data_IF_745418148534
#
_entry.id   IF_745418148534
#
_cell.length_a   1.000
_cell.length_b   1.000
_cell.length_c   1.000
_cell.angle_alpha   90.00
_cell.angle_beta   90.00
_cell.angle_gamma   90.00
#
_symmetry.space_group_name_H-M   'P 1'
#
loop_
_entity.id
_entity.type
_entity.pdbx_description
1 polymer ?
#
# COMPACT_ATOMS: atom_id res chain seq x y z
N UNK A 1 2.10 -3.18 -14.52
CA UNK A 1 2.25 -4.51 -13.64
C UNK A 1 1.29 -4.68 -12.94
N UNK A 2 1.17 -6.20 -12.49
CA UNK A 2 0.38 -6.63 -10.92
C UNK A 2 0.79 -6.82 -10.00
N UNK A 3 0.26 -6.55 -9.00
CA UNK A 3 1.33 -6.65 -7.42
C UNK A 3 1.82 -8.11 -7.44
N UNK A 4 1.28 -8.90 -7.67
CA UNK A 4 1.83 -10.26 -7.56
C UNK A 4 3.57 -11.06 -8.67
N UNK A 5 3.45 -9.85 -9.43
CA UNK A 5 4.65 -9.79 -10.51
C UNK A 5 6.13 -9.24 -10.01
N UNK A 6 5.51 -8.07 -8.77
CA UNK A 6 6.63 -7.23 -8.04
C UNK A 6 7.66 -7.93 -7.29
N UNK A 7 7.07 -9.20 -6.67
CA UNK A 7 8.57 -9.79 -5.96
C UNK A 7 9.24 -10.69 -6.82
N UNK A 8 8.60 -10.89 -8.06
CA UNK A 8 9.29 -11.89 -9.08
C UNK A 8 9.99 -10.93 -9.69
N UNK A 9 10.32 -9.10 -10.12
CA UNK A 9 10.71 -8.84 -10.69
C UNK A 9 11.94 -8.50 -9.85
N UNK A 10 11.44 -8.04 -8.60
CA UNK A 10 12.89 -7.70 -7.58
C UNK A 10 13.66 -8.68 -7.65
N UNK A 11 13.54 -10.13 -7.80
CA UNK A 11 14.37 -10.63 -8.23
C UNK A 11 15.23 -10.99 -9.30
N UNK A 12 15.03 -10.32 -10.28
CA UNK A 12 16.06 -9.97 -11.45
C UNK A 12 17.09 -9.37 -11.08
N UNK A 13 16.95 -8.42 -10.19
CA UNK A 13 17.89 -7.51 -9.72
C UNK A 13 18.86 -8.05 -8.44
N UNK A 14 20.31 -8.73 -8.75
CA UNK A 14 21.21 -8.59 -8.08
C UNK A 14 21.46 -8.28 -6.76
N UNK A 15 21.31 -6.87 -6.93
CA UNK A 15 21.54 -6.22 -5.24
C UNK A 15 20.23 -6.73 -4.38
N UNK A 16 19.40 -6.75 -4.79
CA UNK A 16 17.45 -7.22 -4.01
C UNK A 16 18.47 -8.36 -4.00
N UNK A 17 18.61 -9.84 -4.39
CA UNK A 17 19.51 -10.64 -4.01
C UNK A 17 20.27 -11.22 -3.16
N UNK A 18 21.47 -9.60 -3.34
CA UNK A 18 22.38 -9.91 -2.42
C UNK A 18 21.56 -9.21 -0.80
N UNK A 19 20.41 -8.19 -1.09
CA UNK A 19 19.89 -7.96 0.22
C UNK A 19 19.08 -8.83 0.61
N UNK A 20 18.40 -9.89 0.01
CA UNK A 20 17.59 -10.71 0.51
C UNK A 20 18.68 -12.19 1.71
N UNK A 21 19.82 -12.36 0.83
CA UNK A 21 20.78 -13.24 1.40
C UNK A 21 21.34 -12.84 2.95
N UNK A 22 21.15 -11.64 3.22
CA UNK A 22 21.50 -11.15 4.11
C UNK A 22 20.36 -10.88 5.23
N UNK A 23 18.89 -10.62 4.36
CA UNK A 23 18.14 -10.45 5.54
C UNK A 23 16.57 -11.59 5.11
N UNK A 24 17.34 -12.88 5.31
CA UNK A 24 16.25 -14.00 5.09
C UNK A 24 15.25 -14.13 6.10
N UNK A 25 14.94 -13.01 6.95
CA UNK A 25 13.84 -13.26 7.52
C UNK A 25 12.63 -12.16 7.60
N UNK A 26 13.43 -10.68 6.76
CA UNK A 26 12.37 -10.06 6.43
C UNK A 26 11.42 -10.86 5.47
N UNK A 27 9.87 -10.35 5.46
CA UNK A 27 9.22 -10.58 4.78
C UNK A 27 8.54 -9.56 3.88
N UNK A 28 7.77 -9.76 2.67
CA UNK A 28 6.96 -8.43 2.06
C UNK A 28 6.01 -8.10 2.74
N UNK A 29 5.60 -7.22 3.90
CA UNK A 29 4.74 -6.17 4.44
C UNK A 29 3.87 -5.55 3.58
N UNK A 30 4.16 -4.54 2.80
CA UNK A 30 3.22 -4.16 1.68
C UNK A 30 3.87 -3.91 0.29
N UNK A 31 2.62 -3.51 -0.77
CA UNK A 31 2.88 -2.81 -2.04
C UNK A 31 2.27 -1.56 -1.84
N UNK A 32 2.64 -0.43 -2.49
CA UNK A 32 2.85 0.84 -2.61
C UNK A 32 2.37 1.62 -3.93
N UNK A 33 1.63 2.16 -4.38
CA UNK A 33 1.90 3.00 -5.53
C UNK A 33 0.92 4.21 -5.23
N UNK A 34 0.93 5.43 -6.06
CA UNK A 34 0.02 6.92 -6.11
C UNK A 34 0.14 7.02 -7.86
N UNK A 35 -0.98 7.63 -7.69
CA UNK A 35 -2.47 7.94 -9.15
C UNK A 35 -2.65 9.07 -8.94
N UNK A 36 -2.84 10.18 -10.39
CA UNK A 36 -2.10 9.53 -11.06
C UNK A 36 -0.33 10.17 -11.24
N UNK A 37 0.11 9.04 -11.53
CA UNK A 37 2.05 9.02 -10.79
C UNK A 37 2.59 8.52 -11.87
N UNK A 38 3.87 8.41 -11.39
CA UNK A 38 4.81 7.34 -12.03
C UNK A 38 4.55 5.95 -12.03
N UNK A 39 4.75 5.23 -13.12
CA UNK A 39 4.47 3.47 -13.20
C UNK A 39 5.42 2.88 -12.18
N UNK A 40 6.22 3.25 -11.51
CA UNK A 40 6.75 3.22 -10.15
C UNK A 40 5.73 2.25 -8.66
N UNK A 41 6.23 1.24 -8.29
CA UNK A 41 5.88 0.71 -7.80
C UNK A 41 6.83 0.54 -6.15
N UNK A 42 6.35 0.26 -5.28
CA UNK A 42 7.30 0.34 -3.85
C UNK A 42 6.45 -0.88 -3.37
N UNK A 43 7.89 -1.71 -3.02
CA UNK A 43 7.99 -2.86 -2.10
C UNK A 43 8.54 -2.90 -0.90
N UNK A 44 7.51 -2.97 0.27
CA UNK A 44 8.38 -2.80 1.63
C UNK A 44 8.27 -3.76 2.38
N UNK A 45 9.89 -4.69 2.59
CA UNK A 45 10.13 -5.74 3.09
C UNK A 45 10.44 -5.29 4.99
N UNK A 46 9.83 -5.97 5.72
CA UNK A 46 10.11 -5.45 6.96
C UNK A 46 10.68 -6.64 7.60
N UNK A 47 11.71 -5.82 8.34
CA UNK A 47 12.35 -7.06 9.53
C UNK A 47 11.90 -7.07 10.83
N UNK A 48 11.16 -8.20 11.58
CA UNK A 48 10.90 -8.33 13.13
C UNK A 48 11.79 -7.96 14.10
N UNK A 49 13.04 -8.53 13.37
CA UNK A 49 14.82 -8.64 14.52
C UNK A 49 14.88 -6.77 14.42
N UNK A 50 14.93 -6.42 13.43
CA UNK A 50 15.63 -4.61 13.32
C UNK A 50 14.69 -3.66 13.66
N UNK A 51 13.24 -4.15 13.11
CA UNK A 51 12.00 -3.79 14.06
C UNK A 51 11.88 -2.63 12.23
N UNK A 52 12.31 -2.59 11.27
CA UNK A 52 12.11 -1.68 10.13
C UNK A 52 11.79 -2.55 8.70
N UNK A 53 11.84 -1.46 7.99
CA UNK A 53 11.25 -1.33 6.87
C UNK A 53 12.43 -1.09 5.74
N UNK A 54 13.16 -2.07 5.03
CA UNK A 54 13.40 -1.81 3.88
C UNK A 54 12.75 -1.40 2.51
N UNK A 55 12.77 -0.74 1.50
CA UNK A 55 11.46 -0.20 0.51
C UNK A 55 12.40 -0.13 -0.67
N UNK A 56 11.99 -1.07 -1.79
CA UNK A 56 11.89 -0.94 -2.71
C UNK A 56 11.68 0.01 -3.91
N UNK A 57 11.69 1.05 -4.77
CA UNK A 57 11.31 1.25 -5.85
C UNK A 57 11.36 0.80 -7.06
N UNK A 58 10.48 0.69 -7.70
CA UNK A 58 10.74 -0.11 -9.11
C UNK A 58 9.96 0.21 -9.81
N UNK A 59 10.21 0.59 -10.58
CA UNK A 59 10.16 0.80 -12.25
C UNK A 59 10.30 -0.62 -13.05
N UNK A 60 10.04 0.36 -14.88
CA UNK A 60 10.36 -0.66 -15.99
C UNK A 60 11.69 -1.62 -15.83
N UNK A 61 12.37 -0.95 -15.49
CA UNK A 61 14.10 -0.74 -16.20
C UNK A 61 15.12 -0.59 -14.91
N UNK A 62 14.30 -0.04 -13.56
CA UNK A 62 15.33 0.09 -12.42
C UNK A 62 14.47 -0.13 -11.39
N UNK A 63 15.27 -0.71 -10.76
CA UNK A 63 15.16 -0.78 -8.57
C UNK A 63 16.68 0.50 -7.97
N UNK A 64 15.33 0.83 -7.29
CA UNK A 64 16.52 1.89 -6.20
C UNK A 64 16.09 1.59 -4.73
N UNK A 65 16.71 1.16 -3.72
CA UNK A 65 16.81 0.81 -2.56
C UNK A 65 17.03 1.71 -1.86
N UNK A 66 15.52 1.92 -1.01
CA UNK A 66 15.28 3.16 -0.23
C UNK A 66 16.13 2.46 1.18
N UNK A 67 17.11 2.99 1.97
CA UNK A 67 17.42 2.41 3.29
C UNK A 67 16.70 1.99 4.44
N UNK A 68 16.55 0.90 5.08
CA UNK A 68 16.07 1.02 6.37
C UNK A 68 15.47 1.84 7.01
N UNK A 69 14.32 2.08 7.23
CA UNK A 69 13.50 3.35 8.39
C UNK A 69 12.72 2.49 8.99
N UNK A 70 12.83 3.29 10.27
CA UNK A 70 12.05 2.96 11.46
C UNK A 70 9.95 2.73 11.35
N UNK A 71 9.78 1.79 11.37
CA UNK A 71 8.58 1.44 11.16
C UNK A 71 7.34 2.30 11.93
N UNK A 72 7.10 3.26 11.46
CA UNK A 72 5.49 4.27 12.00
C UNK A 72 4.28 2.72 12.19
N UNK A 73 4.73 2.85 13.43
CA UNK A 73 3.34 1.88 13.88
C UNK A 73 2.80 2.82 15.67
N UNK A 74 1.32 2.49 15.67
CA UNK A 74 1.03 2.48 16.89
C UNK A 74 1.91 1.46 17.76
N UNK A 75 2.02 2.15 19.12
CA UNK A 75 2.09 0.88 20.10
C UNK A 75 1.24 -0.09 20.36
N UNK A 76 1.99 -1.36 19.85
CA UNK A 76 1.09 -2.62 20.14
C UNK A 76 0.51 -3.05 18.65
N UNK A 77 0.97 -2.03 17.75
CA UNK A 77 0.56 -2.95 16.47
C UNK A 77 1.26 -3.72 15.13
N UNK A 78 0.94 -5.21 15.62
CA UNK A 78 1.86 -6.19 14.77
C UNK A 78 1.61 -5.65 13.23
N UNK A 79 3.15 -5.49 12.54
CA UNK A 79 3.52 -5.68 11.17
C UNK A 79 3.38 -7.35 10.69
N UNK A 80 2.33 -7.56 9.85
CA UNK A 80 1.69 -8.63 8.43
C UNK A 80 2.28 -8.93 7.62
N UNK A 81 3.02 -10.05 7.54
CA UNK A 81 3.42 -10.30 6.00
C UNK A 81 2.03 -10.43 4.80
N UNK A 82 2.43 -9.95 3.18
CA UNK A 82 1.62 -10.34 2.52
C UNK A 82 1.49 -11.50 1.74
N UNK A 83 0.01 -12.25 1.45
CA UNK A 83 0.01 -13.44 1.34
C UNK A 83 -0.57 -13.16 -0.40
N UNK A 84 0.46 -12.98 -1.01
CA UNK A 84 0.03 -12.69 -2.44
C UNK A 84 -1.04 -13.89 -3.05
N UNK A 85 -0.67 -14.58 -3.11
CA UNK A 85 -1.37 -16.02 -3.63
C UNK A 85 -3.00 -16.10 -2.81
N UNK A 86 -3.19 -14.70 -2.34
CA UNK A 86 -4.50 -14.88 -1.54
C UNK A 86 -5.07 -13.66 -2.36
N UNK A 87 -4.69 -12.62 -3.27
CA UNK A 87 -5.39 -12.01 -3.39
C UNK A 87 -5.51 -12.19 -5.04
N UNK A 88 -6.73 -11.60 -4.83
CA UNK A 88 -7.82 -11.96 -5.87
C UNK A 88 -8.76 -11.12 -6.78
N UNK A 89 -8.94 -9.56 -6.03
CA UNK A 89 -9.28 -8.89 -6.68
C UNK A 89 -8.20 -7.41 -6.89
N UNK A 90 -8.02 -7.78 -8.68
CA UNK A 90 -6.99 -6.93 -8.98
C UNK A 90 -6.91 -4.65 -8.29
N UNK A 91 -6.18 -4.67 -8.82
CA UNK A 91 -6.08 -3.24 -8.11
C UNK A 91 -7.35 -2.46 -8.98
N UNK A 92 -7.45 -2.73 -10.48
CA UNK A 92 -8.51 -2.31 -11.25
C UNK A 92 -9.80 -2.17 -10.92
N UNK A 93 -10.11 -3.69 -10.10
CA UNK A 93 -11.43 -4.09 -9.95
C UNK A 93 -11.24 -3.21 -8.28
N UNK A 94 -10.84 -3.27 -7.24
CA UNK A 94 -10.62 -2.22 -6.48
C UNK A 94 -11.11 -0.64 -6.38
N UNK A 95 -10.59 -0.19 -7.57
CA UNK A 95 -10.22 1.08 -7.92
C UNK A 95 -11.45 1.31 -8.48
N UNK A 96 -11.98 0.51 -9.29
CA UNK A 96 -13.68 0.25 -9.73
C UNK A 96 -14.99 0.61 -8.61
N UNK A 97 -14.52 -0.41 -7.28
CA UNK A 97 -15.36 -0.20 -6.30
C UNK A 97 -15.19 0.93 -5.81
N UNK A 98 -13.67 1.28 -5.17
CA UNK A 98 -13.99 2.28 -4.37
C UNK A 98 -14.42 4.31 -5.54
N UNK A 99 -14.24 4.24 -6.69
CA UNK A 99 -14.65 4.66 -7.28
C UNK A 99 -16.30 5.23 -7.20
N UNK A 100 -17.17 3.79 -7.68
CA UNK A 100 -18.51 4.01 -7.16
C UNK A 100 -19.01 4.99 -6.29
N UNK A 101 -18.08 4.16 -5.40
CA UNK A 101 -18.54 4.82 -3.74
C UNK A 101 -17.96 5.92 -3.74
N UNK A 102 -16.89 6.38 -3.92
CA UNK A 102 -16.60 8.31 -4.26
C UNK A 102 -17.79 8.68 -4.68
N UNK A 103 -18.11 8.14 -5.74
CA UNK A 103 -18.99 8.88 -6.93
C UNK A 103 -20.58 9.18 -6.16
N UNK A 104 -20.82 8.00 -5.87
CA UNK A 104 -22.41 7.95 -5.30
C UNK A 104 -22.85 8.42 -3.61
N UNK A 105 -21.72 8.25 -2.72
CA UNK A 105 -22.32 8.22 -1.40
C UNK A 105 -21.83 9.69 -1.61
N UNK A 106 -19.56 10.28 -1.35
CA UNK A 106 -19.17 10.89 -0.93
C UNK A 106 -19.73 12.08 -2.42
N UNK A 107 -19.45 11.84 -3.52
CA UNK A 107 -19.57 13.17 -4.39
C UNK A 107 -18.18 14.28 -4.61
N UNK A 108 -17.41 13.32 -4.40
CA UNK A 108 -16.06 14.43 -4.29
C UNK A 108 -14.90 13.75 -5.16
N UNK A 109 -14.43 15.29 -5.83
CA UNK A 109 -13.06 14.79 -6.35
C UNK A 109 -12.05 14.20 -5.86
N UNK A 110 -10.94 13.88 -6.61
CA UNK A 110 -9.60 13.72 -6.30
C UNK A 110 -8.70 14.23 -7.00
N UNK A 111 -7.53 14.44 -6.27
CA UNK A 111 -6.43 15.04 -7.27
C UNK A 111 -5.32 14.28 -7.14
N UNK A 112 -5.30 13.07 -6.17
CA UNK A 112 -4.16 12.15 -6.20
C UNK A 112 -5.04 11.14 -5.50
N UNK A 113 -4.46 9.49 -5.68
CA UNK A 113 -5.18 8.39 -5.28
C UNK A 113 -3.54 7.56 -4.79
N UNK A 114 -3.54 7.48 -3.35
CA UNK A 114 -2.60 6.27 -2.40
C UNK A 114 -2.77 5.06 -2.44
N UNK A 115 -2.52 4.00 -3.17
CA UNK A 115 -3.09 2.56 -3.21
C UNK A 115 -1.92 1.83 -2.03
N UNK A 116 -1.82 1.62 -1.32
CA UNK A 116 -1.59 0.23 -0.31
C UNK A 116 -2.40 -1.50 -0.22
N UNK A 117 -1.56 -2.16 -0.90
CA UNK A 117 -1.55 -3.38 -0.84
C UNK A 117 -0.83 -4.49 0.54
N UNK A 118 -1.93 -4.03 1.89
CA UNK A 118 -1.23 -4.71 2.93
C UNK A 118 -2.05 -5.67 3.87
N UNK A 119 -1.67 -6.09 4.56
CA UNK A 119 -2.40 -6.74 5.29
C UNK A 119 -2.44 -6.09 7.25
N UNK A 120 -3.65 -6.13 7.71
CA UNK A 120 -4.08 -5.77 9.10
C UNK A 120 -4.72 -6.46 9.53
N UNK A 121 -4.85 -5.83 10.81
CA UNK A 121 -5.83 -7.30 12.09
C UNK A 121 -7.06 -7.01 11.71
N UNK A 122 -7.11 -7.06 10.50
CA UNK A 122 -8.86 -6.86 9.73
C UNK A 122 -8.92 -7.49 8.56
N UNK A 123 -7.91 -7.95 7.94
CA UNK A 123 -7.24 -8.92 7.00
C UNK A 123 -6.30 -8.27 5.82
N UNK A 124 -6.11 -8.69 4.81
CA UNK A 124 -5.63 -8.17 3.95
C UNK A 124 -6.18 -7.38 2.36
N UNK A 125 -6.19 -6.30 2.63
CA UNK A 125 -6.68 -5.20 2.02
C UNK A 125 -5.99 -4.49 1.10
N UNK A 126 -7.04 -3.73 0.09
CA UNK A 126 -6.18 -2.32 -0.66
C UNK A 126 -6.67 -1.46 0.23
N UNK A 127 -5.92 -1.20 0.83
CA UNK A 127 -6.31 0.46 1.35
C UNK A 127 -5.81 1.64 0.51
N UNK A 128 -6.93 2.23 -0.17
CA UNK A 128 -6.91 3.27 -1.18
C UNK A 128 -7.44 4.76 -0.86
N UNK A 129 -6.43 5.70 -0.59
CA UNK A 129 -6.90 6.67 -0.24
C UNK A 129 -6.51 7.90 -1.01
N UNK A 130 -8.24 8.70 -1.28
CA UNK A 130 -8.19 9.35 -2.12
C UNK A 130 -7.83 11.04 -1.35
N UNK A 131 -7.05 12.09 -2.03
CA UNK A 131 -6.67 13.54 -1.78
C UNK A 131 -7.69 14.26 -2.35
N UNK A 132 -8.66 14.45 -1.47
CA UNK A 132 -9.82 15.84 -2.25
C UNK A 132 -9.41 16.93 -2.73
N UNK A 133 -10.29 17.51 -3.86
CA UNK A 133 -9.63 19.12 -3.79
C UNK A 133 -10.11 19.85 -2.69
N UNK A 134 -11.05 19.73 -1.53
CA UNK A 134 -11.15 19.99 -0.46
C UNK A 134 -10.39 19.71 0.90
N UNK A 135 -9.19 19.50 0.01
CA UNK A 135 -8.60 18.96 1.36
C UNK A 135 -9.17 17.89 2.06
N UNK A 136 -9.36 16.83 2.18
CA UNK A 136 -9.78 15.68 3.03
C UNK A 136 -9.41 14.91 2.23
N UNK A 137 -9.44 13.57 3.29
CA UNK A 137 -9.17 12.54 2.55
C UNK A 137 -10.38 11.33 2.74
N UNK A 138 -10.13 10.73 1.65
CA UNK A 138 -11.33 10.07 1.91
C UNK A 138 -10.47 8.15 1.60
N UNK A 139 -10.60 7.55 2.98
CA UNK A 139 -9.74 6.16 3.04
C UNK A 139 -10.79 5.03 2.89
N UNK A 140 -10.63 4.32 2.12
CA UNK A 140 -11.50 3.06 1.88
C UNK A 140 -10.21 1.84 1.83
N UNK A 141 -10.93 1.25 2.93
CA UNK A 141 -10.08 -0.82 2.77
C UNK A 141 -11.08 -1.60 1.99
N UNK A 142 -10.49 -1.66 1.73
CA UNK A 142 -11.38 -3.38 0.47
C UNK A 142 -10.45 -4.78 0.78
N UNK A 143 -11.27 -5.54 1.35
CA UNK A 143 -11.01 -6.81 1.24
C UNK A 143 -10.11 -7.59 -0.02
N UNK A 144 -8.88 -7.73 -0.12
CA UNK A 144 -8.50 -8.38 -1.55
C UNK A 144 -8.77 -9.53 -2.24
N UNK A 145 -9.02 -10.36 -0.88
CA UNK A 145 -10.16 -11.80 -1.71
C UNK A 145 -12.02 -12.04 -2.26
N UNK A 146 -12.03 -10.46 -1.55
CA UNK A 146 -13.54 -10.77 -2.06
C UNK A 146 -14.07 -9.57 -2.29
N UNK A 147 -13.78 -8.48 -2.18
CA UNK A 147 -13.50 -7.14 -2.77
C UNK A 147 -14.90 -6.64 -1.89
N UNK A 148 -15.11 -6.91 -0.29
CA UNK A 148 -15.77 -6.22 0.44
C UNK A 148 -15.33 -5.07 0.93
N UNK A 149 -15.99 -3.93 0.92
CA UNK A 149 -15.64 -2.57 1.63
C UNK A 149 -15.68 -2.86 3.77
N UNK A 150 -14.15 -3.16 3.47
CA UNK A 150 -14.10 -2.80 5.46
C UNK A 150 -14.32 -2.51 6.33
N UNK A 151 -14.04 -0.69 5.73
CA UNK A 151 -14.08 0.19 6.38
C UNK A 151 -14.05 1.51 5.03
N UNK A 152 -14.46 2.34 5.49
CA UNK A 152 -14.60 4.02 4.80
C UNK A 152 -14.72 4.41 5.80
N UNK A 153 -14.05 6.10 5.41
CA UNK A 153 -13.40 7.38 6.45
C UNK A 153 -13.29 8.47 5.41
N UNK A 154 -14.41 9.04 6.05
CA UNK A 154 -13.65 10.88 5.02
C UNK A 154 -13.06 11.58 6.01
N UNK A 155 -12.26 12.09 6.43
CA UNK A 155 -11.33 13.05 7.40
C UNK A 155 -11.23 14.30 6.60
N UNK A 156 -11.02 15.46 7.31
CA UNK A 156 -10.44 16.68 6.66
C UNK A 156 -9.13 16.83 7.31
N UNK A 157 -8.06 17.47 6.06
CA UNK A 157 -6.71 16.93 6.32
C UNK A 157 -6.26 18.54 7.37
N UNK A 158 -6.76 19.61 7.48
CA UNK A 158 -7.23 20.33 7.88
C UNK A 158 -8.32 20.14 9.66
N UNK A 159 -7.98 20.14 10.76
CA UNK A 159 -8.83 20.30 11.85
C UNK A 159 -8.76 21.99 12.55
N UNK A 160 -9.70 22.48 11.97
CA UNK A 160 -9.84 23.73 12.56
C UNK A 160 -9.87 23.38 13.75
N UNK A 161 -8.99 23.86 15.06
CA UNK A 161 -8.83 24.14 16.12
C UNK A 161 -10.12 25.51 16.50
N UNK A 162 -11.56 25.13 17.07
CA UNK A 162 -12.45 25.87 17.80
C UNK A 162 -11.68 26.34 18.91
N UNK A 163 -11.26 27.73 19.28
CA UNK A 163 -10.94 28.38 20.57
C UNK A 163 -11.70 28.58 21.26
#
# INVERSE_FOLDING_TARGET
MKPEEIPKKLEKFPEFNEWRKKNKESFLSYLFKILPGEEEWQAGYYSKKKDNITTFKLTENNMEIIPEQEVFKKEETDVFGLELDKVKVSLEEALGITNKLRAEKYKVDSTKIIVILQKLGIGQVWNITYITSALSTLNVKIDSSSGEVLSEELVPLVKYKDE
#
